data_IF_353232102662
#
_entry.id   IF_353232102662
#
_cell.length_a   1.000
_cell.length_b   1.000
_cell.length_c   1.000
_cell.angle_alpha   90.00
_cell.angle_beta   90.00
_cell.angle_gamma   90.00
#
_symmetry.space_group_name_H-M   'P 1'
#
loop_
_entity.id
_entity.type
_entity.pdbx_description
1 polymer ?
#
# COMPACT_ATOMS: atom_id res chain seq x y z
N UNK A 1 -21.74 21.28 -0.57
CA UNK A 1 -21.87 20.37 0.59
C UNK A 1 -21.36 19.09 0.11
N UNK A 2 -20.77 18.09 0.98
CA UNK A 2 -20.53 16.61 0.42
C UNK A 2 -21.29 15.84 0.31
N UNK A 3 -21.13 14.59 -0.61
CA UNK A 3 -22.44 13.36 -0.36
C UNK A 3 -21.48 12.08 0.51
N UNK A 4 -22.54 11.57 1.13
CA UNK A 4 -21.37 10.50 2.01
C UNK A 4 -21.83 9.16 1.69
N UNK A 5 -21.09 8.69 1.46
CA UNK A 5 -21.01 7.17 0.83
C UNK A 5 -20.35 5.84 1.59
N UNK A 6 -20.53 4.72 1.23
CA UNK A 6 -19.85 3.49 1.96
C UNK A 6 -19.33 2.93 0.75
N UNK A 7 -18.05 2.66 1.10
CA UNK A 7 -17.23 1.59 -0.23
C UNK A 7 -17.99 0.03 0.43
N UNK A 8 -17.98 -0.72 -1.04
CA UNK A 8 -19.15 -1.89 0.21
C UNK A 8 -17.86 -3.15 -0.28
N UNK A 9 -16.77 -2.86 -0.42
CA UNK A 9 -15.50 -3.62 -0.69
C UNK A 9 -14.66 -4.00 0.84
N UNK A 10 -14.78 -2.26 1.46
CA UNK A 10 -14.07 -2.04 2.58
C UNK A 10 -14.74 -1.66 3.84
N UNK A 11 -16.24 -1.49 3.40
CA UNK A 11 -17.16 -0.49 4.74
C UNK A 11 -16.12 1.38 4.84
N UNK A 12 -15.42 1.20 4.03
CA UNK A 12 -14.61 2.65 4.10
C UNK A 12 -16.05 3.55 4.14
N UNK A 13 -15.80 4.62 5.07
CA UNK A 13 -17.10 5.95 4.35
C UNK A 13 -16.18 6.67 3.92
N UNK A 14 -16.56 7.32 2.57
CA UNK A 14 -16.38 8.27 1.28
C UNK A 14 -16.79 9.13 1.59
N UNK A 15 -16.36 10.40 1.16
CA UNK A 15 -16.98 11.69 0.85
C UNK A 15 -16.70 11.67 -1.08
N UNK A 16 -18.16 12.26 -1.61
CA UNK A 16 -17.81 12.69 -2.46
C UNK A 16 -18.11 14.63 -2.66
N UNK A 17 -17.46 14.91 -2.94
CA UNK A 17 -17.17 16.40 -2.77
C UNK A 17 -18.24 17.11 -3.61
N UNK A 18 -19.33 17.65 -3.86
CA UNK A 18 -20.05 18.58 -4.80
C UNK A 18 -19.30 18.98 -5.75
N UNK A 19 -19.39 18.81 -7.30
CA UNK A 19 -18.66 20.13 -8.70
C UNK A 19 -17.48 19.18 -8.15
N UNK A 20 -16.73 17.85 -7.85
CA UNK A 20 -15.80 16.93 -8.33
C UNK A 20 -16.55 15.48 -8.24
N UNK A 21 -17.28 15.53 -9.43
CA UNK A 21 -18.01 13.76 -9.42
C UNK A 21 -17.08 13.16 -9.50
N UNK A 22 -15.70 13.19 -10.32
CA UNK A 22 -14.20 12.00 -10.38
C UNK A 22 -14.35 12.18 -9.47
N UNK A 23 -13.60 12.74 -8.01
CA UNK A 23 -12.82 12.61 -6.95
C UNK A 23 -13.46 11.82 -6.00
N UNK A 24 -13.38 11.07 -5.37
CA UNK A 24 -13.95 10.09 -3.87
C UNK A 24 -12.48 10.20 -3.09
N UNK A 25 -13.50 10.55 -1.74
CA UNK A 25 -12.50 10.88 -0.78
C UNK A 25 -12.46 9.62 0.16
N UNK A 26 -12.05 8.61 0.53
CA UNK A 26 -12.37 7.11 1.46
C UNK A 26 -11.58 7.55 2.60
N UNK A 27 -12.59 7.51 3.78
CA UNK A 27 -11.34 7.43 4.99
C UNK A 27 -10.81 6.20 5.17
N UNK A 28 -9.04 6.39 4.68
CA UNK A 28 -8.54 4.90 4.81
C UNK A 28 -7.73 4.87 6.29
N UNK A 29 -7.54 3.87 6.70
CA UNK A 29 -7.19 3.50 8.19
C UNK A 29 -5.79 3.83 8.40
N UNK A 30 -5.45 4.33 9.57
CA UNK A 30 -4.07 4.89 10.26
C UNK A 30 -3.46 3.36 10.35
N UNK A 31 -4.41 2.40 10.79
CA UNK A 31 -3.75 0.83 11.04
C UNK A 31 -4.78 0.04 10.35
N UNK A 32 -4.51 -1.20 9.75
CA UNK A 32 -5.27 -2.10 9.85
C UNK A 32 -6.23 -3.06 10.88
N UNK A 33 -6.85 -3.06 10.86
CA UNK A 33 -7.66 -3.89 12.08
C UNK A 33 -7.49 -5.42 11.87
N UNK A 34 -6.27 -6.35 11.25
CA UNK A 34 -6.63 -7.12 11.03
C UNK A 34 -5.98 -8.28 12.17
N UNK A 35 -6.58 -9.47 12.18
CA UNK A 35 -5.98 -10.28 12.55
C UNK A 35 -5.36 -11.43 12.34
N UNK A 36 -5.43 -11.25 11.05
CA UNK A 36 -4.37 -12.25 10.29
C UNK A 36 -3.12 -11.74 9.35
N UNK A 37 -2.10 -12.47 9.44
CA UNK A 37 -0.62 -11.29 8.89
C UNK A 37 -1.19 -11.38 7.22
N UNK A 38 -0.07 -10.28 6.51
CA UNK A 38 0.17 -10.01 5.55
C UNK A 38 -0.04 -11.07 4.49
N UNK A 39 -0.90 -11.24 3.21
CA UNK A 39 -0.65 -12.39 2.57
C UNK A 39 -0.13 -11.51 1.31
N UNK A 40 -1.02 -10.47 0.98
CA UNK A 40 -0.42 -10.20 -0.68
C UNK A 40 -0.83 -8.39 -0.71
N UNK A 41 0.07 -7.91 -1.05
CA UNK A 41 0.22 -6.52 -1.79
C UNK A 41 -0.15 -6.00 -3.13
N UNK A 42 -1.01 -5.20 -3.49
CA UNK A 42 -1.95 -5.24 -4.91
C UNK A 42 -1.32 -3.65 -5.24
N UNK A 43 -1.30 -3.53 -6.48
CA UNK A 43 -0.84 -2.56 -7.05
C UNK A 43 -1.95 -2.00 -7.63
N UNK A 44 -3.25 -1.80 -8.01
CA UNK A 44 -3.88 -1.24 -8.54
C UNK A 44 -5.04 0.21 -7.62
N UNK A 45 -4.50 1.03 -7.99
CA UNK A 45 -4.33 2.51 -7.13
C UNK A 45 -6.06 2.34 -6.82
N UNK A 46 -6.16 2.47 -5.40
CA UNK A 46 -4.95 2.88 -4.42
C UNK A 46 -4.27 1.60 -4.33
N UNK A 47 -3.34 1.64 -2.98
CA UNK A 47 -2.41 0.08 -2.85
C UNK A 47 -3.83 -0.53 -1.50
N UNK A 48 -3.40 -1.86 -2.62
CA UNK A 48 -4.57 -3.01 -1.30
C UNK A 48 -3.55 -3.95 -0.66
N UNK A 49 -4.15 -4.14 0.40
CA UNK A 49 -3.24 -5.49 1.39
C UNK A 49 -4.88 -6.28 1.57
N UNK A 50 -4.14 -7.69 0.87
CA UNK A 50 -4.78 -9.12 1.88
C UNK A 50 -4.41 -9.59 2.31
N UNK A 51 -5.32 -9.74 3.79
CA UNK A 51 -4.69 -10.97 4.76
C UNK A 51 -4.96 -12.04 4.06
N UNK A 52 -4.03 -13.38 5.09
CA UNK A 52 -4.11 -14.53 4.75
C UNK A 52 -5.79 -15.48 5.05
N UNK A 53 -6.55 -14.47 5.56
CA UNK A 53 -7.71 -14.89 5.91
C UNK A 53 -8.41 -14.19 5.04
N UNK A 54 -8.40 -14.17 3.88
CA UNK A 54 -8.56 -13.57 2.14
C UNK A 54 -9.40 -12.27 2.62
N UNK A 55 -9.05 -11.76 4.09
CA UNK A 55 -9.98 -10.13 4.22
C UNK A 55 -8.63 -9.20 3.00
N UNK A 56 -9.80 -8.13 2.28
CA UNK A 56 -9.08 -6.81 1.70
C UNK A 56 -9.14 -5.84 2.21
N UNK A 57 -8.17 -5.10 2.35
CA UNK A 57 -8.00 -4.04 3.60
C UNK A 57 -7.14 -2.78 2.09
N UNK A 58 -7.61 -1.27 2.56
CA UNK A 58 -6.91 -0.21 1.79
C UNK A 58 -5.84 -0.19 2.68
N UNK A 59 -4.01 -0.18 1.76
CA UNK A 59 -3.18 0.30 2.45
C UNK A 59 -3.54 1.41 3.27
N UNK A 60 -2.83 1.44 4.37
CA UNK A 60 -2.84 2.72 5.46
C UNK A 60 -2.19 3.72 5.63
N UNK A 61 -3.18 5.00 5.23
CA UNK A 61 -2.31 6.33 4.85
C UNK A 61 -2.47 7.02 6.26
N UNK A 62 -1.03 7.55 6.45
CA UNK A 62 -0.90 8.98 7.48
C UNK A 62 -1.20 10.03 6.87
N UNK A 63 -1.95 10.94 7.96
CA UNK A 63 -2.02 12.65 7.26
C UNK A 63 -0.73 13.27 6.83
N UNK A 64 -0.04 12.74 6.60
CA UNK A 64 1.89 13.81 6.60
C UNK A 64 1.52 14.14 5.35
N UNK A 65 1.94 15.23 5.44
CA UNK A 65 2.25 15.88 4.23
C UNK A 65 2.99 15.79 3.09
N UNK A 66 3.03 15.40 1.98
CA UNK A 66 3.81 14.62 0.95
C UNK A 66 4.19 13.41 0.96
N UNK A 67 3.53 12.91 1.50
CA UNK A 67 3.78 11.18 1.87
C UNK A 67 2.55 10.51 0.67
N UNK A 68 3.20 9.95 -0.33
CA UNK A 68 2.16 9.34 -1.14
C UNK A 68 2.26 7.60 -1.78
N UNK A 69 1.67 7.23 -2.29
CA UNK A 69 1.95 5.75 -2.49
C UNK A 69 2.84 5.62 -3.97
N UNK A 70 3.18 6.99 -4.62
CA UNK A 70 3.36 7.01 -6.32
C UNK A 70 5.33 7.27 -6.61
N UNK A 71 5.72 7.02 -7.47
CA UNK A 71 6.69 7.11 -7.96
C UNK A 71 6.95 8.52 -7.88
N UNK A 72 6.41 9.66 -7.95
CA UNK A 72 6.65 11.60 -7.89
C UNK A 72 6.95 11.20 -6.13
N UNK A 73 8.45 11.62 -6.20
CA UNK A 73 8.87 12.74 -5.01
C UNK A 73 9.40 11.19 -3.90
N UNK A 74 8.62 11.28 -2.59
CA UNK A 74 8.93 10.67 -1.52
C UNK A 74 8.13 9.40 -1.45
N UNK A 75 7.45 8.89 -2.61
CA UNK A 75 6.36 7.48 -2.64
C UNK A 75 7.08 6.19 -2.31
N UNK A 76 8.12 6.30 -3.39
CA UNK A 76 9.00 4.51 -3.17
C UNK A 76 9.09 4.61 -1.82
N UNK A 77 10.20 5.56 -0.96
CA UNK A 77 10.56 5.13 0.33
C UNK A 77 9.45 4.98 0.93
N UNK A 78 8.45 5.73 0.98
CA UNK A 78 7.22 5.82 1.80
C UNK A 78 6.51 4.71 1.57
N UNK A 79 6.34 3.48 0.60
CA UNK A 79 5.69 2.14 0.00
C UNK A 79 6.97 1.34 0.68
N UNK A 80 8.05 1.29 0.88
CA UNK A 80 8.99 0.92 1.18
C UNK A 80 9.01 0.76 2.71
N UNK A 81 8.77 1.64 3.26
CA UNK A 81 8.41 1.70 4.65
C UNK A 81 7.42 0.63 5.03
N UNK A 82 6.48 1.46 4.47
CA UNK A 82 4.93 0.23 4.57
C UNK A 82 4.63 -0.94 4.73
N UNK A 83 5.31 -1.41 3.52
CA UNK A 83 5.62 -2.97 3.20
C UNK A 83 6.57 -3.60 4.57
N UNK A 84 7.89 -3.11 4.96
CA UNK A 84 8.55 -3.53 5.77
C UNK A 84 7.76 -3.50 6.74
N UNK A 85 7.14 -2.39 7.54
CA UNK A 85 6.39 -2.42 8.56
C UNK A 85 5.07 -3.26 8.81
N UNK A 86 4.01 -3.37 7.48
CA UNK A 86 3.13 -5.08 7.91
C UNK A 86 4.21 -5.86 7.68
N UNK A 87 4.99 -6.45 6.95
CA UNK A 87 6.01 -7.87 6.78
C UNK A 87 5.86 -8.13 8.65
N UNK A 88 6.42 -7.55 9.63
CA UNK A 88 6.69 -7.42 10.77
C UNK A 88 5.71 -7.17 11.65
N UNK A 89 4.36 -6.55 11.48
CA UNK A 89 3.17 -6.57 11.99
C UNK A 89 2.24 -5.75 11.19
N UNK A 90 1.21 -6.52 10.98
CA UNK A 90 0.12 -6.23 10.40
C UNK A 90 -0.78 -4.85 10.77
N UNK A 91 -0.96 -4.67 11.83
CA UNK A 91 -1.40 -3.50 12.56
C UNK A 91 -0.65 -2.58 12.90
N UNK A 92 0.58 -2.64 12.09
CA UNK A 92 1.62 -1.60 12.49
C UNK A 92 0.67 0.27 11.36
N UNK A 93 0.94 1.22 12.64
CA UNK A 93 0.84 2.07 11.88
C UNK A 93 1.34 2.81 10.28
N UNK A 94 0.63 3.20 9.54
CA UNK A 94 0.99 3.81 8.16
C UNK A 94 2.13 4.53 8.26
N UNK A 95 2.85 4.32 7.13
CA UNK A 95 3.91 4.91 7.08
C UNK A 95 4.28 6.44 7.32
N UNK A 96 5.24 6.82 8.05
CA UNK A 96 5.18 8.25 8.94
C UNK A 96 6.26 9.33 7.64
N UNK A 97 7.29 8.76 7.00
CA UNK A 97 8.60 9.23 6.64
C UNK A 97 8.82 8.14 5.36
N UNK A 98 9.46 8.63 4.48
CA UNK A 98 10.08 7.98 2.95
C UNK A 98 11.66 7.24 3.65
N UNK A 99 11.82 7.15 5.03
CA UNK A 99 12.76 6.26 5.33
C UNK A 99 12.84 5.66 6.39
N UNK A 100 14.36 4.72 6.97
CA UNK A 100 13.93 3.92 7.55
C UNK A 100 13.51 2.35 6.93
N UNK A 101 12.77 2.38 5.90
CA UNK A 101 12.84 0.77 5.34
C UNK A 101 14.12 0.48 4.61
N UNK A 102 14.58 -0.71 4.40
CA UNK A 102 16.20 -1.22 4.04
C UNK A 102 16.11 -1.08 2.29
N UNK A 103 17.62 -0.99 2.50
CA UNK A 103 17.68 -0.05 0.76
C UNK A 103 16.81 -0.92 -0.46
N UNK A 104 17.18 -2.20 -0.03
CA UNK A 104 17.05 -3.34 -1.18
C UNK A 104 15.65 -3.11 -1.06
N UNK A 105 14.29 -2.76 -0.40
CA UNK A 105 13.04 -2.61 -0.02
C UNK A 105 12.79 -1.18 -1.03
N UNK A 106 13.65 -0.23 -0.58
CA UNK A 106 13.85 0.97 -1.31
C UNK A 106 13.74 0.50 -2.89
N UNK A 107 15.13 0.18 -3.18
CA UNK A 107 14.67 -0.65 -4.86
C UNK A 107 13.55 -1.15 -5.42
N UNK A 108 13.03 -2.12 -4.58
CA UNK A 108 12.20 -2.72 -4.91
C UNK A 108 10.69 -1.87 -5.61
N UNK A 109 10.03 -1.32 -4.87
CA UNK A 109 9.41 0.06 -4.91
C UNK A 109 9.60 1.14 -5.91
N UNK A 110 10.96 0.98 -6.24
CA UNK A 110 11.50 2.35 -7.18
C UNK A 110 11.36 1.17 -8.63
N UNK A 111 10.88 0.42 -8.76
CA UNK A 111 10.77 0.14 -10.27
C UNK A 111 9.57 -0.10 -10.17
N UNK A 112 9.55 0.71 -11.44
CA UNK A 112 7.89 0.75 -12.15
C UNK A 112 6.89 -0.46 -12.72
N UNK A 113 6.23 -0.82 -11.62
CA UNK A 113 5.94 -2.43 -11.89
C UNK A 113 4.16 -1.85 -12.75
N UNK A 114 3.86 -2.57 -13.15
CA UNK A 114 2.67 -2.41 -14.12
C UNK A 114 1.35 -2.32 -12.90
N UNK A 115 0.24 -1.30 -13.45
CA UNK A 115 -0.95 -1.72 -12.38
C UNK A 115 -1.69 -2.78 -12.25
N UNK A 116 -2.10 -3.50 -11.57
CA UNK A 116 -2.80 -4.50 -11.10
C UNK A 116 -1.59 -5.19 -10.56
N UNK A 117 -0.23 -5.33 -11.09
CA UNK A 117 0.53 -6.31 -10.06
C UNK A 117 0.40 -6.61 -8.86
N UNK A 118 0.36 -7.93 -8.46
CA UNK A 118 0.13 -8.41 -7.01
C UNK A 118 1.45 -9.13 -6.61
N UNK A 119 1.85 -9.24 -5.56
CA UNK A 119 2.96 -9.36 -4.38
C UNK A 119 2.45 -10.65 -3.27
N UNK A 120 2.98 -11.71 -3.41
CA UNK A 120 3.17 -12.58 -2.64
C UNK A 120 4.00 -11.93 -0.51
N UNK A 121 3.57 -12.27 0.30
CA UNK A 121 4.28 -11.84 0.96
C UNK A 121 5.97 -12.54 1.25
N UNK A 122 6.08 -13.65 0.77
CA UNK A 122 7.40 -14.07 -0.09
C UNK A 122 8.32 -13.24 -0.55
N UNK A 123 7.46 -12.92 -1.50
CA UNK A 123 8.36 -11.85 -2.87
C UNK A 123 8.55 -10.65 -2.16
N UNK A 124 7.84 -9.87 -1.32
CA UNK A 124 8.16 -9.06 -0.05
C UNK A 124 8.95 -9.54 1.03
N UNK A 125 8.94 -10.27 1.10
CA UNK A 125 10.50 -10.81 2.33
C UNK A 125 11.58 -11.07 1.54
N UNK A 126 11.65 -11.21 0.48
CA UNK A 126 12.53 -11.90 -0.67
C UNK A 126 13.16 -10.44 -0.98
N UNK A 127 12.59 -9.35 -1.43
CA UNK A 127 12.63 -7.85 -1.99
C UNK A 127 13.34 -7.43 -0.89
N UNK A 128 12.57 -7.31 0.64
CA UNK A 128 13.25 -7.15 2.20
C UNK A 128 14.76 -7.38 2.11
N UNK A 129 15.19 -8.69 2.08
CA UNK A 129 16.45 -9.49 2.47
C UNK A 129 17.30 -9.54 0.84
N UNK A 130 17.00 -8.96 -0.25
CA UNK A 130 17.76 -8.75 -1.64
C UNK A 130 18.01 -9.99 -1.78
N UNK A 131 16.97 -10.64 -1.98
CA UNK A 131 17.14 -12.47 -2.41
C UNK A 131 16.26 -12.10 -4.02
N UNK A 132 16.83 -12.79 -5.48
CA UNK A 132 16.39 -12.59 -6.28
C UNK A 132 14.89 -12.64 -6.35
N UNK A 133 14.43 -11.69 -7.30
CA UNK A 133 12.80 -11.87 -7.39
C UNK A 133 12.93 -11.54 -9.32
N UNK A 134 11.41 -11.43 -9.32
CA UNK A 134 10.87 -11.72 -11.13
C UNK A 134 10.90 -9.79 -11.14
N UNK A 135 12.09 -8.96 -11.94
CA UNK A 135 11.54 -7.88 -12.44
C UNK A 135 10.96 -7.82 -13.57
N UNK A 136 9.28 -6.82 -13.86
CA UNK A 136 9.25 -6.75 -14.98
C UNK A 136 10.07 -6.23 -15.96
N UNK A 137 9.84 -7.44 -17.15
CA UNK A 137 10.45 -7.06 -18.89
C UNK A 137 11.94 -7.86 -18.25
N UNK A 138 12.61 -8.34 -17.31
CA UNK A 138 13.63 -9.13 -17.35
C UNK A 138 13.37 -10.21 -17.72
N UNK A 139 14.09 -11.15 -18.87
CA UNK A 139 13.86 -12.48 -19.32
C UNK A 139 14.47 -13.64 -17.87
N UNK A 140 14.43 -14.48 -17.98
CA UNK A 140 14.81 -15.69 -16.54
C UNK A 140 16.34 -15.67 -16.25
#
# INVERSE_FOLDING_TARGET
MAEYLIDPETDAPVIRPVGKDHVLHAAVPQRLPARSPLAELILKGPIWIRTEDGTLYMAPRGNYFGLSWGYAGSGPGTLALLIHRLLDDINAPAANSSNGAPATLKVFTQINWPQGTVFTRQQLEAARNGRPYHKPGGES
#
